data_IF_244326671701
#
_entry.id   IF_244326671701
#
_cell.length_a   1.000
_cell.length_b   1.000
_cell.length_c   1.000
_cell.angle_alpha   90.00
_cell.angle_beta   90.00
_cell.angle_gamma   90.00
#
_symmetry.space_group_name_H-M   'P 1'
#
loop_
_entity.id
_entity.type
_entity.pdbx_description
1 polymer ?
#
# COMPACT_ATOMS: atom_id res chain seq x y z
N UNK A 1 -10.38 -7.90 -7.05
CA UNK A 1 -9.64 -6.52 -6.90
C UNK A 1 -10.10 -5.19 -7.86
N UNK A 2 -10.15 -4.21 -7.10
CA UNK A 2 -10.77 -2.90 -8.16
C UNK A 2 -8.77 -2.71 -8.52
N UNK A 3 -9.12 -2.12 -9.71
CA UNK A 3 -8.09 -1.62 -10.39
C UNK A 3 -8.14 -0.22 -9.53
N UNK A 4 -6.92 0.15 -9.12
CA UNK A 4 -6.74 1.26 -9.07
C UNK A 4 -5.55 2.01 -9.61
N UNK A 5 -5.58 3.10 -9.99
CA UNK A 5 -4.28 3.85 -10.75
C UNK A 5 -4.18 5.46 -9.88
N UNK A 6 -3.21 5.71 -10.07
CA UNK A 6 -2.30 7.09 -10.01
C UNK A 6 -2.25 8.09 -10.76
N UNK A 7 -2.03 8.83 -10.53
CA UNK A 7 -1.76 10.05 -11.92
C UNK A 7 -0.46 10.59 -11.49
N UNK A 8 0.51 10.38 -11.76
CA UNK A 8 1.92 11.01 -11.65
C UNK A 8 2.66 11.13 -13.01
N UNK A 9 2.49 13.04 -12.65
CA UNK A 9 2.43 14.13 -13.77
C UNK A 9 1.72 13.83 -15.04
N UNK A 10 2.70 13.28 -16.54
CA UNK A 10 0.84 12.82 -17.69
C UNK A 10 1.17 11.49 -17.55
N UNK A 11 1.76 10.56 -16.58
CA UNK A 11 1.32 9.26 -16.81
C UNK A 11 0.24 8.73 -15.36
N UNK A 12 -0.61 7.84 -15.98
CA UNK A 12 -1.30 6.90 -15.66
C UNK A 12 -0.90 5.60 -15.23
N UNK A 13 -0.94 5.48 -13.69
CA UNK A 13 0.31 4.24 -13.24
C UNK A 13 -0.54 3.30 -12.32
N UNK A 14 -0.85 2.00 -13.64
CA UNK A 14 -2.13 0.82 -12.68
C UNK A 14 -0.99 0.25 -11.36
N UNK A 15 -1.81 0.07 -10.01
CA UNK A 15 -1.41 -0.22 -8.91
C UNK A 15 -1.45 -1.98 -8.74
N UNK A 16 -1.14 -2.76 -8.67
CA UNK A 16 -0.96 -3.86 -8.68
C UNK A 16 -1.24 -4.06 -7.00
N UNK A 17 -1.76 -4.98 -6.61
CA UNK A 17 -1.65 -5.22 -5.38
C UNK A 17 -1.33 -6.79 -5.09
N UNK A 18 -0.76 -7.44 -3.59
CA UNK A 18 -0.55 -9.03 -3.45
C UNK A 18 0.77 -9.06 -3.01
N UNK A 19 0.88 -10.79 -2.90
CA UNK A 19 2.20 -11.00 -2.54
C UNK A 19 3.28 -10.24 -2.81
N UNK A 20 3.57 -9.73 -4.54
CA UNK A 20 4.88 -9.33 -4.95
C UNK A 20 5.34 -8.06 -4.05
N UNK A 21 4.21 -7.09 -3.68
CA UNK A 21 3.94 -5.80 -3.04
C UNK A 21 4.94 -6.28 -1.67
N UNK A 22 4.04 -7.01 -0.89
CA UNK A 22 4.64 -7.52 0.23
C UNK A 22 6.25 -7.89 0.15
N UNK A 23 6.15 -8.54 -0.24
CA UNK A 23 7.83 -9.26 -0.92
C UNK A 23 9.14 -8.25 -0.91
N UNK A 24 8.41 -7.09 -1.89
CA UNK A 24 9.40 -5.62 -2.21
C UNK A 24 9.62 -4.69 -1.26
N UNK A 25 8.21 -4.64 0.02
CA UNK A 25 8.64 -4.11 0.99
C UNK A 25 9.76 -4.83 2.14
N UNK A 26 9.24 -5.89 2.23
CA UNK A 26 9.80 -6.35 3.34
C UNK A 26 11.32 -6.77 2.45
N UNK A 27 11.77 -6.30 1.43
CA UNK A 27 12.99 -6.34 1.21
C UNK A 27 13.62 -5.00 0.95
N UNK A 28 12.97 -3.75 0.69
CA UNK A 28 13.43 -2.39 1.05
C UNK A 28 13.35 -2.29 2.36
N UNK A 29 12.62 -2.66 3.35
CA UNK A 29 12.71 -2.38 4.69
C UNK A 29 13.31 -3.36 5.81
N UNK A 30 14.11 -4.20 5.27
CA UNK A 30 14.94 -5.36 5.29
C UNK A 30 13.66 -5.87 6.78
N UNK A 31 12.66 -6.53 6.52
CA UNK A 31 11.73 -6.66 7.52
C UNK A 31 11.70 -8.27 7.08
N UNK A 32 12.17 -8.99 7.82
CA UNK A 32 11.86 -10.68 7.69
C UNK A 32 10.37 -11.30 7.85
N UNK A 33 9.56 -10.73 8.07
CA UNK A 33 7.92 -11.47 8.74
C UNK A 33 7.49 -10.52 8.09
N UNK A 34 5.61 -11.17 7.33
CA UNK A 34 4.33 -10.47 6.70
C UNK A 34 4.12 -9.74 8.38
N UNK A 35 4.38 -9.99 9.37
CA UNK A 35 3.90 -9.13 10.57
C UNK A 35 4.23 -7.92 10.79
N UNK A 36 5.44 -7.81 10.62
CA UNK A 36 6.27 -6.52 10.89
C UNK A 36 6.28 -5.71 9.54
N UNK A 37 5.85 -6.26 8.21
CA UNK A 37 5.16 -5.33 7.57
C UNK A 37 3.90 -4.34 7.80
N UNK A 38 2.92 -5.01 8.31
CA UNK A 38 1.85 -4.57 8.80
C UNK A 38 1.79 -4.17 10.13
N UNK A 39 2.66 -3.94 11.11
CA UNK A 39 3.32 -3.04 12.01
C UNK A 39 3.79 -1.56 11.29
N UNK A 40 4.30 -1.75 10.42
CA UNK A 40 4.89 -0.53 9.83
C UNK A 40 3.31 0.34 9.80
N UNK A 41 2.56 -0.27 8.63
CA UNK A 41 1.18 0.25 8.31
C UNK A 41 0.17 0.62 9.65
N UNK A 42 0.21 -0.46 10.61
CA UNK A 42 -0.57 -0.03 12.15
C UNK A 42 0.26 1.07 12.79
N UNK A 43 1.52 1.53 12.71
CA UNK A 43 2.19 3.10 13.20
C UNK A 43 1.01 4.25 12.58
N UNK A 44 -0.02 3.81 11.62
CA UNK A 44 -0.20 5.45 11.63
C UNK A 44 -1.63 5.63 12.13
N UNK A 45 -2.52 4.64 13.02
CA UNK A 45 -3.19 5.05 13.61
C UNK A 45 -3.59 6.30 14.58
N UNK A 46 -2.64 6.81 15.06
CA UNK A 46 -2.23 7.28 16.23
C UNK A 46 -1.64 9.20 16.27
N UNK A 47 -1.83 10.10 14.87
CA UNK A 47 -1.11 10.80 14.92
C UNK A 47 -1.61 11.61 13.82
N UNK A 48 -2.33 12.97 14.57
CA UNK A 48 -3.08 13.98 13.79
C UNK A 48 -2.39 14.74 12.39
N UNK A 49 -0.96 14.73 12.54
CA UNK A 49 0.13 15.08 11.65
C UNK A 49 0.70 13.70 10.75
N UNK A 50 0.58 13.88 9.56
CA UNK A 50 1.48 13.10 8.63
C UNK A 50 2.96 12.91 8.63
N UNK A 51 3.63 12.45 9.47
CA UNK A 51 5.05 12.65 9.06
C UNK A 51 5.88 11.98 8.26
N UNK A 52 6.71 12.65 8.03
CA UNK A 52 7.36 12.31 6.61
C UNK A 52 8.04 10.62 6.65
N UNK A 53 8.11 9.79 7.85
CA UNK A 53 8.15 8.82 7.73
C UNK A 53 7.00 7.89 7.28
N UNK A 54 6.14 8.40 7.30
CA UNK A 54 4.51 7.57 7.06
C UNK A 54 4.13 8.00 5.65
N UNK A 55 4.71 9.18 4.98
CA UNK A 55 4.82 9.79 3.57
C UNK A 55 5.74 9.20 2.89
N UNK A 56 7.02 8.62 3.16
CA UNK A 56 7.87 7.84 2.79
C UNK A 56 7.44 6.07 2.41
N UNK A 57 6.89 5.54 3.52
CA UNK A 57 5.97 4.33 3.74
C UNK A 57 4.95 4.47 2.91
N UNK A 58 4.06 5.56 2.45
CA UNK A 58 3.05 5.69 1.66
C UNK A 58 3.88 5.51 0.20
N UNK A 59 5.03 6.21 -0.13
CA UNK A 59 5.64 5.90 -1.47
C UNK A 59 6.28 4.64 -1.70
N UNK A 60 6.91 4.09 -0.44
CA UNK A 60 6.82 2.72 -0.83
C UNK A 60 6.16 1.45 -1.20
N UNK A 61 4.76 1.95 -0.48
CA UNK A 61 3.71 0.88 -0.71
C UNK A 61 3.07 1.41 -2.42
N UNK A 62 3.57 2.49 -2.40
CA UNK A 62 2.97 2.75 -3.92
C UNK A 62 3.93 2.40 -4.87
N UNK A 63 5.42 2.81 -4.97
CA UNK A 63 6.12 1.98 -5.63
C UNK A 63 6.83 0.80 -5.79
N UNK A 64 5.89 0.07 -5.02
CA UNK A 64 6.08 -1.47 -4.73
C UNK A 64 4.78 -1.89 -5.56
N UNK A 65 3.51 -1.47 -5.60
CA UNK A 65 2.54 -1.62 -6.38
C UNK A 65 3.18 -1.74 -7.72
N UNK A 66 3.44 -0.60 -8.23
CA UNK A 66 3.72 -0.16 -9.48
C UNK A 66 4.59 -0.63 -9.84
N UNK A 67 5.77 -0.75 -9.45
CA UNK A 67 6.89 -2.03 -9.95
C UNK A 67 6.03 -3.36 -10.04
N UNK A 68 5.04 -3.86 -9.15
CA UNK A 68 4.67 -5.39 -9.41
C UNK A 68 3.22 -5.63 -10.10
N UNK A 69 3.24 -4.32 -11.09
CA UNK A 69 2.20 -3.88 -11.97
C UNK A 69 3.35 -3.43 -13.84
N UNK A 70 4.70 -3.40 -13.42
CA UNK A 70 5.51 -3.54 -14.55
C UNK A 70 5.66 -1.98 -14.61
N UNK A 71 5.39 -1.05 -14.27
CA UNK A 71 5.86 0.51 -14.19
C UNK A 71 6.99 0.83 -13.32
N UNK A 72 8.35 1.11 -13.86
CA UNK A 72 9.67 1.91 -12.74
C UNK A 72 9.04 3.17 -12.28
N UNK A 73 8.92 3.48 -11.02
CA UNK A 73 7.97 4.63 -10.34
C UNK A 73 8.76 5.05 -9.32
N UNK A 74 9.33 6.07 -9.03
CA UNK A 74 10.55 6.69 -7.90
C UNK A 74 9.05 7.13 -6.62
N UNK A 75 9.56 6.64 -5.50
CA UNK A 75 9.00 6.98 -4.09
C UNK A 75 8.39 8.31 -4.08
N UNK A 76 9.42 9.26 -4.30
CA UNK A 76 9.39 10.66 -4.09
C UNK A 76 8.03 10.97 -4.95
N UNK A 77 8.06 10.87 -6.21
CA UNK A 77 7.08 11.33 -7.13
C UNK A 77 5.80 10.75 -6.50
N UNK A 78 5.82 9.24 -5.78
CA UNK A 78 4.63 8.44 -5.47
C UNK A 78 4.12 9.41 -4.56
N UNK A 79 4.71 10.02 -3.61
CA UNK A 79 4.67 10.82 -2.52
C UNK A 79 3.78 12.15 -2.99
N UNK A 80 4.60 12.65 -3.95
CA UNK A 80 3.92 14.28 -4.61
C UNK A 80 2.44 13.82 -5.02
N UNK A 81 2.23 12.69 -5.75
CA UNK A 81 1.22 12.60 -6.58
C UNK A 81 -0.13 12.22 -5.39
N UNK A 82 0.64 11.70 -4.23
CA UNK A 82 -0.44 11.35 -3.09
C UNK A 82 -0.67 12.55 -2.21
N UNK A 83 -0.01 13.39 -2.03
CA UNK A 83 -0.09 14.99 -1.62
C UNK A 83 -1.07 15.30 -2.05
N UNK A 84 -0.92 15.70 -3.34
CA UNK A 84 -2.15 16.23 -4.59
C UNK A 84 -3.55 15.12 -4.39
N UNK A 85 -3.03 14.20 -4.16
CA UNK A 85 -4.71 13.82 -3.94
C UNK A 85 -4.83 12.55 -2.49
N UNK A 86 -5.00 13.52 -1.53
CA UNK A 86 -4.52 12.66 -0.12
C UNK A 86 -5.94 11.83 -0.17
N UNK A 87 -7.01 11.54 -0.93
CA UNK A 87 -8.18 10.88 -0.60
C UNK A 87 -7.98 9.43 -1.05
N UNK A 88 -6.41 9.06 -2.15
CA UNK A 88 -6.00 7.97 -2.67
C UNK A 88 -5.40 6.93 -1.57
N UNK A 89 -4.70 8.05 -0.61
CA UNK A 89 -4.02 7.32 -0.07
C UNK A 89 -5.04 6.40 1.25
N UNK A 90 -5.90 6.43 1.39
CA UNK A 90 -6.85 6.03 1.94
C UNK A 90 -7.42 4.80 1.24
N UNK A 91 -8.02 4.76 0.02
CA UNK A 91 -8.08 4.14 -1.09
C UNK A 91 -6.96 2.82 -1.07
N UNK A 92 -5.78 3.21 -1.49
CA UNK A 92 -4.23 2.26 -1.82
C UNK A 92 -4.22 1.37 -0.35
N UNK A 93 -4.40 2.00 1.21
CA UNK A 93 -4.48 1.15 2.14
C UNK A 93 -5.64 0.52 2.38
N UNK A 94 -6.26 1.05 1.55
CA UNK A 94 -8.08 -0.24 1.69
C UNK A 94 -8.02 -1.03 1.20
N UNK A 95 -7.55 -0.68 -0.51
CA UNK A 95 -7.42 -2.33 -1.49
C UNK A 95 -6.15 -3.12 -0.84
N UNK A 96 -4.80 -2.60 -0.35
CA UNK A 96 -4.16 -3.43 -0.09
C UNK A 96 -4.35 -4.20 0.88
N UNK A 97 -4.75 -3.36 2.03
CA UNK A 97 -5.39 -4.96 3.20
C UNK A 97 -6.45 -5.73 2.52
N UNK A 98 -7.65 -5.47 1.70
CA UNK A 98 -8.35 -6.26 0.56
C UNK A 98 -7.58 -7.31 0.08
N UNK A 99 -6.25 -7.38 -0.49
CA UNK A 99 -5.24 -7.88 -1.29
C UNK A 99 -4.71 -8.85 -0.29
N UNK A 100 -4.64 -8.71 1.10
CA UNK A 100 -3.85 -9.75 1.98
C UNK A 100 -4.81 -10.95 2.14
N UNK A 101 -4.26 -11.85 2.56
CA UNK A 101 -4.52 -13.02 3.33
C UNK A 101 -5.42 -12.82 4.17
N UNK A 102 -6.96 -12.94 4.24
CA UNK A 102 -7.98 -13.12 4.84
C UNK A 102 -7.26 -14.35 6.23
N UNK A 103 -7.20 -14.03 7.43
CA UNK A 103 -7.50 -15.52 8.34
C UNK A 103 -8.68 -15.92 8.63
N UNK A 104 -8.53 -17.00 8.67
CA UNK A 104 -10.15 -18.34 8.39
C UNK A 104 -11.27 -17.79 8.97
N UNK A 105 -10.79 -17.20 10.49
CA UNK A 105 -12.02 -16.73 11.31
C UNK A 105 -12.88 -15.51 10.82
N UNK A 106 -12.36 -14.93 9.74
CA UNK A 106 -13.84 -14.10 9.08
C UNK A 106 -14.34 -14.95 8.18
N UNK A 107 -14.11 -15.97 7.38
CA UNK A 107 -15.20 -16.85 6.70
C UNK A 107 -16.31 -17.54 7.77
N UNK A 108 -15.96 -18.21 8.70
CA UNK A 108 -16.96 -18.50 9.79
C UNK A 108 -18.14 -17.56 9.79
N UNK A 109 -18.18 -16.60 10.13
CA UNK A 109 -18.78 -15.93 10.23
C UNK A 109 -19.59 -15.15 9.34
N UNK A 110 -19.28 -15.54 8.01
CA UNK A 110 -20.27 -15.18 6.56
C UNK A 110 -21.34 -16.52 6.29
N UNK A 111 -20.53 -17.61 6.82
CA UNK A 111 -21.41 -18.93 6.64
C UNK A 111 -22.97 -19.33 7.54
N UNK A 112 -22.87 -18.52 8.83
CA UNK A 112 -23.49 -18.08 9.51
C UNK A 112 -24.81 -17.11 9.33
N UNK A 113 -24.83 -16.88 8.68
CA UNK A 113 -25.86 -15.89 8.21
C UNK A 113 -26.71 -16.14 7.00
#
# INVERSE_FOLDING_TARGET
>A
MKKIEIQVGDVLVELKFGYGVLRRLSEKWKINSINGVFERFGSFQNKDELGFDQLSTFGDLVQASASNAGFDLDSDDAVDALMVNPEKMQEIVLEFMKSLPKSNEDQKKKQLK
#
